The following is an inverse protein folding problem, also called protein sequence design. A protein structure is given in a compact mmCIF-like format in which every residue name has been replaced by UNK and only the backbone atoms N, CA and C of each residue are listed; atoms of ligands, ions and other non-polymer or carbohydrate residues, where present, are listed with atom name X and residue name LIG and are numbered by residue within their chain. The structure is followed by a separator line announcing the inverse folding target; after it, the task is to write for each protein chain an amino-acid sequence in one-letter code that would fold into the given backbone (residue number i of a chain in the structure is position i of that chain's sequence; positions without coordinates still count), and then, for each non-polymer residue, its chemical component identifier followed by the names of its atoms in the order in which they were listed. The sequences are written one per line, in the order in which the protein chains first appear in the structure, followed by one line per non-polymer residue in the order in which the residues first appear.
data_IF_860292983060
#
_entry.id   IF_860292983060
#
_cell.length_a   1.000
_cell.length_b   1.000
_cell.length_c   1.000
_cell.angle_alpha   90.00
_cell.angle_beta   90.00
_cell.angle_gamma   90.00
#
_symmetry.space_group_name_H-M   'P 1'
#
loop_
_entity.id
_entity.type
_entity.pdbx_description
1 polymer ?
#
# COMPACT_ATOMS: atom_id res chain seq x y z
N UNK A 1 -3.38 -9.12 3.95
CA UNK A 1 -4.81 -9.30 3.48
C UNK A 1 -5.50 -9.80 4.49
N UNK A 2 -4.94 -10.72 5.66
CA UNK A 2 -5.52 -11.77 6.38
C UNK A 2 -6.24 -10.58 7.67
N UNK A 3 -5.13 -10.04 8.13
CA UNK A 3 -5.54 -9.74 9.50
C UNK A 3 -6.77 -8.39 9.66
N UNK A 4 -7.13 -7.29 8.18
CA UNK A 4 -7.75 -6.41 7.85
C UNK A 4 -9.25 -7.15 8.66
N UNK A 5 -9.74 -8.07 8.38
CA UNK A 5 -10.95 -8.19 8.90
C UNK A 5 -11.52 -8.07 10.40
N UNK A 6 -10.05 -8.98 10.90
CA UNK A 6 -10.18 -9.03 12.44
C UNK A 6 -9.81 -7.85 13.29
N UNK A 7 -9.11 -6.55 12.37
CA UNK A 7 -8.85 -5.50 12.78
C UNK A 7 -10.08 -4.27 12.72
N UNK A 8 -10.71 -4.43 12.17
CA UNK A 8 -11.93 -4.08 11.83
C UNK A 8 -13.17 -4.20 12.80
N UNK A 9 -13.27 -5.84 13.16
CA UNK A 9 -14.04 -6.19 13.78
C UNK A 9 -13.91 -5.58 15.42
N UNK A 10 -12.52 -5.94 15.89
CA UNK A 10 -12.20 -4.85 16.74
C UNK A 10 -12.52 -3.67 17.15
N UNK A 11 -11.92 -2.74 16.10
CA UNK A 11 -12.44 -1.90 15.78
C UNK A 11 -14.39 -1.51 16.32
N UNK A 12 -14.50 -1.97 15.29
CA UNK A 12 -15.89 -1.83 15.61
C UNK A 12 -17.21 -2.29 16.55
N UNK A 13 -16.16 -3.03 17.36
CA UNK A 13 -16.89 -3.24 19.03
C UNK A 13 -16.00 -2.59 19.70
N UNK A 14 -14.72 -2.16 19.84
CA UNK A 14 -14.03 -1.14 20.93
C UNK A 14 -14.47 0.03 20.82
N UNK A 15 -14.87 0.76 19.53
CA UNK A 15 -15.12 2.45 19.26
C UNK A 15 -16.40 2.11 20.18
N UNK A 16 -17.75 1.92 19.64
CA UNK A 16 -18.90 1.78 20.60
C UNK A 16 -18.41 1.61 21.59
N UNK A 17 -18.14 0.32 22.31
CA UNK A 17 -17.89 0.32 24.21
C UNK A 17 -17.26 1.57 24.96
N UNK A 18 -16.21 1.95 23.99
CA UNK A 18 -15.62 2.95 24.54
C UNK A 18 -16.22 4.76 24.92
N UNK A 19 -17.03 4.21 23.53
CA UNK A 19 -17.87 5.38 23.32
C UNK A 19 -18.43 5.77 24.40
N UNK A 20 -19.55 4.60 24.71
CA UNK A 20 -20.63 4.50 25.63
C UNK A 20 -19.88 4.86 27.11
N UNK A 21 -18.37 4.34 27.35
CA UNK A 21 -17.78 4.22 28.84
C UNK A 21 -17.79 6.12 28.75
N UNK A 22 -17.50 6.53 27.61
CA UNK A 22 -16.96 7.83 27.99
C UNK A 22 -18.07 8.91 28.16
N UNK A 23 -19.46 8.61 27.57
CA UNK A 23 -20.44 9.16 27.70
C UNK A 23 -21.40 9.25 28.59
N UNK A 24 -20.74 8.05 29.61
CA UNK A 24 -21.45 7.26 30.81
C UNK A 24 -20.79 8.38 32.05
N UNK A 25 -19.46 8.57 31.51
CA UNK A 25 -18.26 9.14 32.40
C UNK A 25 -17.44 7.85 33.32
N UNK A 26 -17.55 7.01 33.06
CA UNK A 26 -16.66 5.99 33.97
C UNK A 26 -15.11 5.93 34.15
N UNK A 27 -14.62 5.17 35.48
CA UNK A 27 -13.65 5.70 35.52
C UNK A 27 -12.75 5.74 34.60
N UNK A 28 -12.73 4.70 33.36
CA UNK A 28 -12.39 4.51 32.30
C UNK A 28 -12.41 5.20 30.74
N UNK A 29 -12.92 6.58 30.86
CA UNK A 29 -13.64 7.18 30.22
C UNK A 29 -12.52 7.79 29.55
N UNK A 30 -11.12 8.18 30.13
CA UNK A 30 -9.92 8.59 29.66
C UNK A 30 -9.23 7.94 28.60
N UNK A 31 -9.73 6.29 28.37
CA UNK A 31 -8.70 5.52 27.67
C UNK A 31 -9.30 6.12 26.03
N UNK A 32 -10.08 6.70 25.77
CA UNK A 32 -10.53 7.04 24.36
C UNK A 32 -9.76 8.75 24.13
N UNK A 33 -9.66 9.64 24.79
CA UNK A 33 -9.04 10.62 24.25
C UNK A 33 -7.38 10.20 23.75
N UNK A 34 -6.92 8.99 25.17
CA UNK A 34 -5.54 8.73 24.83
C UNK A 34 -5.28 8.06 23.46
N UNK A 35 -6.13 6.88 23.42
CA UNK A 35 -6.37 6.52 21.78
C UNK A 35 -6.34 6.89 20.83
N UNK A 36 -6.86 8.26 20.79
CA UNK A 36 -6.73 9.32 19.64
C UNK A 36 -5.76 9.79 19.95
N UNK A 37 -4.74 10.49 20.58
CA UNK A 37 -3.82 10.78 20.86
C UNK A 37 -2.42 9.79 20.16
N UNK A 38 -2.37 8.72 20.70
CA UNK A 38 -1.72 7.27 20.40
C UNK A 38 -2.12 6.62 18.73
N UNK A 39 -2.91 7.03 18.27
CA UNK A 39 -3.42 6.75 16.40
C UNK A 39 -2.63 7.76 15.78
N UNK A 40 -2.95 9.06 16.61
CA UNK A 40 -2.32 10.03 15.50
C UNK A 40 -0.70 10.16 16.23
N UNK A 41 -0.07 9.93 17.17
CA UNK A 41 1.34 10.00 17.19
C UNK A 41 2.09 8.64 16.50
N UNK A 42 1.07 7.68 16.18
CA UNK A 42 1.52 6.18 14.88
C UNK A 42 1.41 6.54 13.92
N UNK A 43 0.51 7.29 13.60
CA UNK A 43 0.37 7.69 11.89
C UNK A 43 1.45 8.85 11.67
N UNK A 44 1.61 9.50 12.78
CA UNK A 44 3.11 10.64 12.48
C UNK A 44 4.06 9.89 11.92
N UNK A 45 4.18 8.85 12.86
CA UNK A 45 5.63 8.35 13.09
C UNK A 45 5.76 7.40 11.18
N UNK A 46 4.85 7.04 10.97
CA UNK A 46 4.50 5.95 9.61
C UNK A 46 4.27 7.46 8.36
N UNK A 47 3.70 8.28 8.54
CA UNK A 47 4.42 9.72 7.57
C UNK A 47 5.53 9.83 7.25
N UNK A 48 6.09 10.00 8.69
CA UNK A 48 7.50 10.27 8.41
C UNK A 48 8.48 9.40 8.04
N UNK A 49 8.19 8.00 8.00
CA UNK A 49 9.15 6.92 7.03
C UNK A 49 8.71 7.38 5.81
N UNK A 50 7.54 7.29 5.47
CA UNK A 50 7.62 7.59 3.82
C UNK A 50 7.60 9.04 3.32
N UNK A 51 8.02 9.72 4.24
CA UNK A 51 9.20 11.01 3.58
C UNK A 51 8.49 11.83 2.68
N UNK A 52 7.17 11.49 1.94
CA UNK A 52 6.93 12.34 0.90
C UNK A 52 5.59 13.25 1.46
N UNK A 53 5.16 13.53 2.29
CA UNK A 53 4.50 14.47 2.40
C UNK A 53 4.74 15.21 4.02
N UNK A 54 5.42 15.54 4.16
CA UNK A 54 5.42 16.38 5.74
C UNK A 54 4.22 17.20 6.27
N UNK A 55 3.62 17.99 5.60
CA UNK A 55 2.35 18.85 5.55
C UNK A 55 1.58 18.28 6.22
N UNK A 56 1.66 16.96 5.79
CA UNK A 56 0.56 15.63 5.89
C UNK A 56 0.32 15.72 7.78
N UNK A 57 1.86 15.06 8.09
CA UNK A 57 2.30 14.72 9.78
C UNK A 57 1.81 15.85 10.53
N UNK A 58 1.58 17.34 10.29
CA UNK A 58 1.44 18.72 10.51
C UNK A 58 -0.27 18.88 11.00
N UNK A 59 -0.88 18.38 9.83
CA UNK A 59 -2.22 18.21 9.98
C UNK A 59 -2.81 17.31 10.78
N UNK A 60 -2.44 16.28 10.44
CA UNK A 60 -2.75 14.91 11.69
C UNK A 60 -2.35 15.41 13.28
N UNK A 61 -0.90 15.77 13.32
CA UNK A 61 -0.51 16.25 14.81
C UNK A 61 -1.67 17.11 15.07
N UNK A 62 -1.94 18.37 14.38
CA UNK A 62 -2.26 19.35 14.86
C UNK A 62 -4.54 18.57 15.04
N UNK A 63 -5.11 18.14 14.01
CA UNK A 63 -6.14 18.01 14.21
C UNK A 63 -6.30 16.63 15.45
N UNK A 64 -5.26 16.35 15.50
CA UNK A 64 -5.36 15.15 16.67
C UNK A 64 -4.89 15.27 17.82
N UNK A 65 -3.93 16.49 18.72
CA UNK A 65 -3.83 17.10 19.30
C UNK A 65 -5.20 17.80 20.15
N UNK A 66 -5.66 18.38 18.62
CA UNK A 66 -6.99 19.03 19.10
C UNK A 66 -8.31 18.06 19.18
N UNK A 67 -8.19 17.32 18.96
CA UNK A 67 -9.31 16.15 19.32
C UNK A 67 -9.35 15.59 20.68
N UNK A 68 -8.17 14.98 20.84
CA UNK A 68 -7.50 14.48 22.16
C UNK A 68 -7.75 15.60 23.11
N UNK A 69 -7.25 16.60 23.23
CA UNK A 69 -7.47 17.80 24.47
C UNK A 69 -8.80 18.23 24.13
N UNK A 70 -9.44 18.22 23.39
CA UNK A 70 -11.22 18.65 23.16
C UNK A 70 -11.78 17.64 23.97
N UNK A 71 -11.89 16.13 23.76
CA UNK A 71 -12.29 15.21 24.53
C UNK A 71 -11.75 15.41 26.18
N UNK A 72 -10.35 15.29 26.37
CA UNK A 72 -9.97 15.61 27.75
C UNK A 72 -10.95 16.51 28.54
N UNK A 73 -10.87 17.82 28.08
CA UNK A 73 -11.48 18.93 28.89
C UNK A 73 -12.75 18.31 28.41
N UNK A 74 -13.66 18.11 27.67
CA UNK A 74 -14.92 17.65 27.74
C UNK A 74 -15.13 16.87 29.02
N UNK A 75 -14.56 16.13 29.08
CA UNK A 75 -14.91 15.30 30.94
C UNK A 75 -14.55 15.99 32.19
N UNK A 76 -14.37 16.77 32.44
CA UNK A 76 -14.49 18.30 33.22
C UNK A 76 -15.22 19.03 32.93
N UNK A 77 -15.79 19.89 31.66
CA UNK A 77 -16.42 20.51 31.35
C UNK A 77 -17.85 20.15 30.18
N UNK A 78 -18.94 19.77 30.91
CA UNK A 78 -19.78 18.77 29.71
C UNK A 78 -20.08 20.09 29.00
N UNK A 79 -19.57 20.29 27.86
CA UNK A 79 -20.66 21.37 26.79
C UNK A 79 -20.99 20.60 25.31
N UNK A 80 -22.09 20.17 25.02
CA UNK A 80 -22.33 19.34 24.19
C UNK A 80 -21.66 20.04 22.55
N UNK A 81 -21.37 20.97 22.60
CA UNK A 81 -20.82 22.10 21.10
C UNK A 81 -19.22 21.29 21.30
N UNK A 82 -18.58 21.55 22.67
CA UNK A 82 -16.91 21.10 22.50
C UNK A 82 -16.75 19.66 22.15
N UNK A 83 -18.04 18.56 23.01
CA UNK A 83 -18.14 17.45 22.69
C UNK A 83 -17.90 17.18 20.88
N UNK A 84 -18.97 17.47 20.32
CA UNK A 84 -19.15 17.77 18.82
C UNK A 84 -18.10 17.93 17.91
N UNK A 85 -17.39 19.05 18.44
CA UNK A 85 -16.18 19.42 17.59
C UNK A 85 -14.62 18.83 17.78
N UNK A 86 -14.71 17.92 19.52
CA UNK A 86 -13.69 17.25 19.61
C UNK A 86 -13.80 15.56 18.97
N UNK A 87 -15.29 15.65 18.64
CA UNK A 87 -15.46 14.01 17.64
C UNK A 87 -14.94 14.38 16.53
N UNK A 88 -15.28 15.61 15.97
CA UNK A 88 -15.39 15.79 14.56
C UNK A 88 -14.07 16.06 14.12
N UNK A 89 -12.94 17.02 14.72
CA UNK A 89 -11.43 16.90 15.15
C UNK A 89 -10.61 15.38 14.93
N UNK A 90 -11.53 14.46 15.85
CA UNK A 90 -11.17 13.19 16.11
C UNK A 90 -10.71 12.50 15.15
N UNK A 91 -12.18 12.20 14.38
CA UNK A 91 -12.57 11.60 13.10
C UNK A 91 -11.47 12.21 12.16
N UNK A 92 -11.83 13.47 12.16
CA UNK A 92 -10.98 13.96 10.32
C UNK A 92 -9.59 14.16 10.52
N UNK A 93 -8.99 13.72 11.84
CA UNK A 93 -7.78 12.77 12.02
C UNK A 93 -7.18 11.38 11.83
N UNK A 94 -7.58 10.53 12.40
CA UNK A 94 -7.73 9.69 12.21
C UNK A 94 -8.27 8.95 10.15
N UNK A 95 -9.41 10.01 9.72
CA UNK A 95 -9.58 9.94 8.44
C UNK A 95 -8.23 9.97 7.46
N UNK A 96 -7.59 11.49 7.77
CA UNK A 96 -6.88 12.34 7.00
C UNK A 96 -5.42 11.57 5.90
N UNK A 97 -5.24 10.56 7.15
CA UNK A 97 -3.82 9.79 6.32
C UNK A 97 -4.73 8.88 5.39
N UNK A 98 -5.39 7.48 6.18
CA UNK A 98 -6.08 7.06 4.40
C UNK A 98 -6.96 7.54 3.73
N UNK A 99 -7.28 8.64 3.46
CA UNK A 99 -8.05 9.30 2.29
C UNK A 99 -7.08 9.93 1.71
N UNK A 100 -5.86 10.39 1.84
CA UNK A 100 -4.37 10.84 1.27
C UNK A 100 -3.88 9.44 0.65
N UNK A 101 -3.93 8.81 1.31
CA UNK A 101 -2.54 7.46 0.60
C UNK A 101 -3.71 7.35 0.05
N UNK A 102 -5.14 6.86 -0.32
CA UNK A 102 -6.39 6.34 -0.98
C UNK A 102 -6.42 6.72 -2.45
N UNK A 103 -6.42 8.47 -2.08
CA UNK A 103 -6.41 8.90 -3.35
C UNK A 103 -5.10 9.38 -3.83
N UNK A 104 -3.89 8.94 -3.32
CA UNK A 104 -2.72 9.25 -3.77
C UNK A 104 -2.04 7.96 -4.86
N UNK A 105 -2.55 6.70 -4.12
CA UNK A 105 -3.03 5.62 -5.06
C UNK A 105 -3.51 5.67 -6.13
N UNK A 106 -5.16 6.25 -5.76
CA UNK A 106 -5.72 6.33 -7.37
C UNK A 106 -5.28 7.17 -8.64
N UNK A 107 -4.89 8.05 -7.99
CA UNK A 107 -4.33 9.18 -8.94
C UNK A 107 -2.53 8.81 -9.73
N UNK A 108 -2.30 7.29 -9.63
CA UNK A 108 -0.96 7.17 -9.97
C UNK A 108 -1.25 5.77 -10.80
N UNK A 109 -0.89 5.85 -12.21
CA UNK A 109 -1.09 4.40 -12.92
C UNK A 109 0.34 3.24 -12.28
N UNK A 110 -0.37 2.28 -11.84
CA UNK A 110 0.09 1.22 -11.38
C UNK A 110 0.54 -0.05 -12.46
N UNK A 111 1.75 0.16 -12.69
CA UNK A 111 2.55 -0.76 -13.53
C UNK A 111 3.10 -2.03 -13.06
N UNK A 112 3.25 -3.49 -13.05
CA UNK A 112 3.88 -4.54 -12.59
C UNK A 112 3.45 -5.19 -12.41
N UNK A 113 3.62 -6.56 -12.21
CA UNK A 113 2.96 -7.59 -11.75
C UNK A 113 2.84 -7.79 -10.04
N UNK A 114 3.66 -6.88 -9.02
CA UNK A 114 2.68 -6.50 -7.89
C UNK A 114 2.46 -5.24 -7.49
N UNK A 115 1.70 -4.46 -7.38
CA UNK A 115 1.07 -3.42 -7.67
C UNK A 115 0.92 -2.63 -5.78
N UNK A 116 1.69 -2.02 -5.72
CA UNK A 116 1.96 -1.33 -4.42
C UNK A 116 1.47 -0.05 -4.20
N UNK A 117 0.37 0.11 -3.27
CA UNK A 117 -0.61 1.35 -2.54
C UNK A 117 0.57 2.29 -1.85
N UNK A 118 0.35 3.66 -2.12
CA UNK A 118 1.14 4.55 -1.82
C UNK A 118 1.54 5.51 -2.53
N UNK A 119 2.02 6.83 -1.52
CA UNK A 119 2.92 7.95 -3.06
C UNK A 119 4.10 7.72 -2.97
N UNK A 120 4.77 6.31 -2.84
CA UNK A 120 5.84 6.13 -3.28
C UNK A 120 5.87 5.02 -4.19
N UNK A 121 4.65 4.67 -4.38
CA UNK A 121 4.64 3.00 -5.06
C UNK A 121 5.92 3.48 -6.73
N UNK A 122 5.59 4.91 -7.31
CA UNK A 122 6.23 4.90 -8.29
C UNK A 122 7.94 4.73 -8.09
N UNK A 123 8.52 5.15 -6.58
CA UNK A 123 9.73 5.12 -6.30
C UNK A 123 10.29 3.73 -6.09
N UNK A 124 9.41 2.69 -5.53
CA UNK A 124 9.79 1.40 -5.75
C UNK A 124 9.47 0.01 -7.01
N UNK A 125 8.40 1.07 -7.92
CA UNK A 125 8.40 0.68 -9.08
C UNK A 125 9.97 1.10 -9.84
N UNK A 126 10.31 1.99 -9.73
CA UNK A 126 11.79 2.22 -10.30
C UNK A 126 12.78 1.25 -10.70
N UNK A 127 12.76 0.82 -9.50
CA UNK A 127 13.65 -0.69 -9.18
C UNK A 127 13.44 -1.71 -10.20
N UNK A 128 12.22 -2.26 -10.50
CA UNK A 128 11.13 -3.13 -11.04
C UNK A 128 10.96 -2.67 -12.61
N UNK A 129 11.16 -1.01 -12.95
CA UNK A 129 10.47 -0.37 -14.37
C UNK A 129 11.58 -0.84 -15.47
N UNK A 130 12.83 -0.58 -14.85
CA UNK A 130 13.78 -1.27 -15.83
C UNK A 130 13.86 -2.25 -16.04
N UNK A 131 13.05 -3.44 -15.37
CA UNK A 131 13.30 -4.70 -15.92
C UNK A 131 11.60 -5.13 -16.62
N UNK A 132 11.23 -3.51 -16.48
CA UNK A 132 9.87 -4.25 -16.97
C UNK A 132 9.38 -3.90 -18.54
N UNK A 133 10.37 -2.94 -19.09
CA UNK A 133 10.59 -2.50 -20.44
C UNK A 133 11.70 -3.22 -21.09
N UNK A 134 11.15 -4.20 -21.78
CA UNK A 134 12.33 -4.71 -22.56
C UNK A 134 13.14 -3.88 -23.42
N UNK A 135 14.27 -3.80 -23.15
CA UNK A 135 14.95 -3.09 -23.86
C UNK A 135 15.20 -3.38 -25.21
N UNK A 136 14.72 -2.35 -26.20
CA UNK A 136 14.49 -1.84 -27.25
C UNK A 136 15.31 -2.14 -28.63
N UNK A 137 16.51 -2.42 -28.06
CA UNK A 137 17.36 -2.70 -28.78
C UNK A 137 17.86 -4.28 -28.71
N UNK A 138 17.41 -4.69 -27.76
CA UNK A 138 17.43 -6.30 -26.89
C UNK A 138 16.63 -6.68 -27.76
N UNK A 139 14.91 -6.06 -27.90
CA UNK A 139 13.94 -7.05 -28.53
C UNK A 139 14.19 -6.76 -30.68
N UNK A 140 14.28 -5.89 -30.81
CA UNK A 140 14.87 -6.10 -32.02
C UNK A 140 16.17 -6.68 -32.13
N UNK A 141 17.18 -7.06 -31.71
CA UNK A 141 18.40 -8.55 -31.94
C UNK A 141 17.73 -9.31 -31.99
N UNK A 142 16.64 -9.84 -31.33
CA UNK A 142 16.14 -10.98 -30.97
C UNK A 142 15.50 -11.43 -31.83
N UNK A 143 14.29 -10.31 -32.49
CA UNK A 143 13.84 -10.63 -33.65
C UNK A 143 14.20 -10.67 -34.79
N UNK A 144 15.54 -10.48 -35.33
CA UNK A 144 16.51 -10.07 -36.45
C UNK A 144 17.23 -11.89 -36.50
N UNK A 145 16.95 -12.29 -35.45
CA UNK A 145 17.92 -13.40 -34.86
C UNK A 145 17.20 -14.73 -35.03
N UNK A 146 15.69 -14.35 -34.63
CA UNK A 146 14.44 -15.49 -34.55
C UNK A 146 14.69 -16.77 -35.25
N UNK A 147 15.31 -16.52 -36.82
CA UNK A 147 15.54 -17.68 -37.78
C UNK A 147 14.64 -18.92 -37.74
N UNK A 148 13.11 -18.39 -37.53
CA UNK A 148 11.80 -19.36 -37.62
C UNK A 148 11.70 -20.09 -36.08
N UNK A 149 12.43 -20.05 -35.59
CA UNK A 149 12.43 -20.84 -33.97
C UNK A 149 10.86 -20.25 -33.68
N UNK A 150 10.15 -21.51 -32.58
CA UNK A 150 9.35 -21.19 -32.32
C UNK A 150 9.50 -20.25 -31.08
N UNK A 151 10.17 -20.04 -30.44
CA UNK A 151 10.26 -19.13 -29.16
C UNK A 151 11.57 -17.57 -29.39
N UNK A 152 10.88 -16.65 -29.11
CA UNK A 152 11.99 -15.63 -29.56
C UNK A 152 13.32 -15.60 -28.54
N UNK A 153 12.66 -16.33 -27.11
CA UNK A 153 13.90 -15.85 -26.30
C UNK A 153 13.16 -17.21 -24.70
N UNK A 154 14.15 -17.61 -24.11
CA UNK A 154 13.66 -18.09 -23.02
C UNK A 154 14.64 -17.44 -22.19
N UNK A 155 13.74 -17.29 -21.00
CA UNK A 155 14.16 -16.33 -19.73
C UNK A 155 13.33 -16.94 -18.25
N UNK A 156 14.19 -16.39 -17.04
CA UNK A 156 13.94 -17.28 -15.93
C UNK A 156 12.57 -16.87 -15.08
N UNK A 157 11.95 -15.36 -15.32
CA UNK A 157 10.62 -15.49 -14.94
C UNK A 157 9.74 -15.01 -15.97
N UNK A 158 8.37 -15.14 -15.57
CA UNK A 158 7.13 -14.40 -16.24
C UNK A 158 7.36 -13.26 -16.46
N UNK A 159 7.35 -12.51 -15.50
CA UNK A 159 7.28 -11.15 -15.67
C UNK A 159 8.86 -10.69 -16.71
N UNK A 160 9.54 -11.36 -16.95
CA UNK A 160 10.44 -10.90 -18.03
C UNK A 160 9.76 -11.00 -19.39
N UNK A 161 9.29 -12.41 -19.25
CA UNK A 161 8.67 -12.99 -20.52
C UNK A 161 7.31 -11.93 -20.90
N UNK A 162 6.46 -11.81 -20.18
CA UNK A 162 5.85 -10.63 -19.98
C UNK A 162 6.30 -9.52 -20.74
N UNK A 163 7.38 -8.81 -20.54
CA UNK A 163 7.75 -7.18 -20.98
C UNK A 163 8.47 -8.02 -22.14
N UNK A 164 9.45 -8.76 -22.58
CA UNK A 164 9.26 -9.27 -24.07
C UNK A 164 8.21 -9.10 -25.10
N UNK A 165 7.09 -10.26 -24.17
CA UNK A 165 6.10 -10.69 -25.37
C UNK A 165 5.71 -9.61 -25.59
N UNK A 166 5.13 -8.24 -25.12
CA UNK A 166 4.71 -7.16 -24.82
C UNK A 166 4.69 -6.18 -25.88
N UNK A 167 6.53 -6.64 -26.08
CA UNK A 167 7.43 -5.31 -27.40
C UNK A 167 7.17 -5.83 -28.48
N UNK A 168 7.62 -7.75 -28.55
CA UNK A 168 7.99 -8.34 -29.57
C UNK A 168 6.93 -8.80 -30.71
N UNK A 169 5.90 -8.79 -29.99
CA UNK A 169 4.48 -9.82 -30.31
C UNK A 169 4.69 -11.42 -30.66
N UNK A 170 6.03 -11.66 -30.14
CA UNK A 170 6.47 -13.21 -30.36
C UNK A 170 6.07 -13.75 -28.27
N UNK A 171 6.18 -15.21 -28.88
CA UNK A 171 6.36 -16.20 -27.95
C UNK A 171 7.78 -16.63 -27.21
N UNK A 172 7.84 -16.13 -25.75
CA UNK A 172 9.09 -15.93 -25.05
C UNK A 172 8.95 -16.95 -23.57
N UNK A 173 9.33 -17.89 -23.42
CA UNK A 173 9.45 -19.36 -22.91
C UNK A 173 10.44 -18.55 -21.26
N UNK A 174 9.18 -18.54 -20.51
CA UNK A 174 9.44 -18.41 -18.69
C UNK A 174 9.98 -20.00 -18.21
N UNK A 175 11.07 -20.16 -17.92
CA UNK A 175 11.48 -21.41 -17.62
C UNK A 175 11.46 -21.76 -16.02
N UNK A 176 11.73 -20.54 -14.92
CA UNK A 176 11.41 -20.62 -13.47
C UNK A 176 10.04 -20.59 -13.33
N UNK A 177 9.15 -20.12 -14.16
CA UNK A 177 7.73 -20.12 -13.36
C UNK A 177 7.51 -18.38 -13.37
N UNK A 178 6.47 -17.86 -12.56
CA UNK A 178 6.02 -16.39 -11.83
C UNK A 178 7.18 -15.66 -11.72
N UNK A 179 8.10 -15.62 -10.42
CA UNK A 179 9.03 -15.09 -9.75
C UNK A 179 10.59 -15.55 -10.21
N UNK A 180 11.01 -16.50 -11.43
CA UNK A 180 12.50 -17.43 -11.73
C UNK A 180 12.67 -18.22 -10.19
N UNK A 181 11.70 -18.41 -9.65
CA UNK A 181 12.16 -19.20 -8.17
C UNK A 181 11.00 -21.02 -8.45
N UNK A 182 10.57 -21.31 -9.31
CA UNK A 182 9.88 -22.43 -9.54
C UNK A 182 11.09 -23.47 -9.99
N UNK A 183 10.75 -24.40 -9.93
CA UNK A 183 11.93 -25.92 -10.45
C UNK A 183 12.38 -25.67 -12.08
N UNK A 184 13.54 -25.51 -12.40
CA UNK A 184 13.81 -24.96 -13.62
C UNK A 184 13.41 -26.73 -14.41
N UNK A 185 13.44 -26.35 -15.70
CA UNK A 185 13.22 -27.65 -16.53
C UNK A 185 14.68 -28.29 -16.72
N UNK A 186 14.71 -29.79 -16.46
CA UNK A 186 15.93 -30.49 -17.06
C UNK A 186 16.66 -30.27 -18.51
N UNK A 187 17.53 -30.13 -18.41
CA UNK A 187 18.13 -30.10 -19.91
C UNK A 187 17.67 -30.83 -21.12
N UNK A 188 17.12 -31.96 -20.99
CA UNK A 188 16.48 -32.46 -21.56
C UNK A 188 14.92 -32.54 -21.94
N UNK A 189 14.36 -31.74 -20.76
CA UNK A 189 12.77 -31.06 -21.07
C UNK A 189 13.04 -30.19 -22.00
N UNK A 190 14.20 -28.77 -21.77
CA UNK A 190 14.39 -27.85 -22.57
C UNK A 190 15.10 -27.95 -23.81
N UNK A 191 15.88 -29.27 -24.46
CA UNK A 191 15.68 -29.35 -25.51
C UNK A 191 14.71 -30.03 -26.35
N UNK A 192 13.56 -30.70 -25.95
CA UNK A 192 12.29 -31.25 -26.37
C UNK A 192 11.60 -30.10 -26.67
N UNK A 193 11.34 -28.89 -25.78
CA UNK A 193 10.30 -27.46 -26.43
C UNK A 193 11.11 -26.64 -26.83
N UNK A 194 12.66 -27.26 -27.24
CA UNK A 194 13.09 -25.72 -28.28
C UNK A 194 13.71 -26.85 -29.60
N UNK A 195 13.49 -28.09 -29.59
CA UNK A 195 13.88 -29.06 -30.99
C UNK A 195 12.56 -28.83 -32.03
#
# INVERSE_FOLDING_TARGET
VVMAPAVAALVGIGVPFLWGAYVRRKSYAWILPMLVGVTAAIAIIILSYAGTMTWLMWIVGILGTIGMIGLLVNLYTPKRWLQNLAIITSVAACMTAPVVYTLSTVNVTHTGSIPTAGPNSTAMQGSNNEKSQADSALVQYLLQNQNNATWLAAVDSANESAAIQLTSGQPVMAIGGFNGSDTPLTLEQFKQLVA
#
